data_IF_033829596656
#
_entry.id   IF_033829596656
#
_cell.length_a   1.000
_cell.length_b   1.000
_cell.length_c   1.000
_cell.angle_alpha   90.00
_cell.angle_beta   90.00
_cell.angle_gamma   90.00
#
_symmetry.space_group_name_H-M   'P 1'
#
loop_
_entity.id
_entity.type
_entity.pdbx_description
1 polymer ?
#
# COMPACT_ATOMS: atom_id res chain seq x y z
N UNK A 1 2.20 11.13 -1.20
CA UNK A 1 1.00 10.40 -1.56
C UNK A 1 -0.28 10.50 -0.23
N UNK A 2 -0.60 11.68 -0.06
CA UNK A 2 -1.70 12.26 0.32
C UNK A 2 -2.76 10.72 0.61
N UNK A 3 -3.36 10.62 2.30
CA UNK A 3 -4.53 10.29 1.85
C UNK A 3 -5.52 10.58 2.76
N UNK A 4 -6.90 11.07 2.17
CA UNK A 4 -7.79 11.56 2.94
C UNK A 4 -9.14 10.78 2.11
N UNK A 5 -9.56 9.81 3.16
CA UNK A 5 -10.97 9.13 2.67
C UNK A 5 -11.09 8.12 3.23
N UNK A 6 -12.83 8.12 3.41
CA UNK A 6 -13.55 7.12 4.77
C UNK A 6 -12.97 7.16 6.05
N UNK A 7 -12.59 8.64 6.36
CA UNK A 7 -11.86 8.69 7.73
C UNK A 7 -10.83 8.35 8.23
N UNK A 8 -10.50 8.04 6.88
CA UNK A 8 -8.17 7.94 7.15
C UNK A 8 -7.60 9.29 6.85
N UNK A 9 -7.04 9.49 7.27
CA UNK A 9 -6.33 10.57 7.17
C UNK A 9 -4.59 10.85 7.52
N UNK A 10 -3.66 10.95 6.48
CA UNK A 10 -2.37 10.71 6.30
C UNK A 10 -1.76 10.51 4.86
N UNK A 11 -0.22 10.36 5.22
CA UNK A 11 0.67 10.04 4.13
C UNK A 11 0.87 8.77 4.24
N UNK A 12 1.55 8.39 2.38
CA UNK A 12 2.65 7.92 2.07
C UNK A 12 3.30 7.93 1.30
N UNK A 13 5.02 8.32 2.20
CA UNK A 13 6.06 8.67 0.59
C UNK A 13 7.12 7.32 0.84
N UNK A 14 7.55 7.72 -0.50
CA UNK A 14 8.11 6.28 -1.08
C UNK A 14 9.68 7.44 -1.38
N UNK A 15 10.91 6.71 -0.42
CA UNK A 15 12.18 7.74 -0.88
C UNK A 15 13.41 6.64 -1.39
N UNK A 16 13.87 7.21 -2.43
CA UNK A 16 15.27 6.01 -2.88
C UNK A 16 16.07 7.09 -3.07
N UNK A 17 17.28 6.90 -2.70
CA UNK A 17 18.64 7.52 -2.86
C UNK A 17 19.28 7.71 -4.14
N UNK A 18 19.17 6.17 -4.52
CA UNK A 18 19.91 5.89 -6.23
C UNK A 18 19.09 5.16 -6.62
N UNK A 19 18.91 4.81 -7.80
CA UNK A 19 18.00 3.31 -8.34
C UNK A 19 18.75 1.98 -8.17
N UNK A 20 20.44 2.00 -7.32
CA UNK A 20 20.18 0.85 -6.83
C UNK A 20 20.15 0.67 -4.95
N UNK A 21 19.33 1.75 -4.38
CA UNK A 21 18.73 1.34 -3.32
C UNK A 21 17.79 0.82 -3.06
N UNK A 22 17.50 0.14 -1.54
CA UNK A 22 16.59 -0.20 -1.48
C UNK A 22 15.22 0.96 -1.21
N UNK A 23 14.31 1.16 -1.62
CA UNK A 23 12.91 2.17 -1.50
C UNK A 23 12.34 2.38 -0.40
N UNK A 24 12.62 3.31 0.35
CA UNK A 24 12.24 3.65 1.86
C UNK A 24 10.61 4.04 1.80
N UNK A 25 9.79 3.18 2.21
CA UNK A 25 8.47 3.08 2.53
C UNK A 25 7.93 3.60 3.97
N UNK A 26 7.38 5.13 4.35
CA UNK A 26 6.94 5.89 5.36
C UNK A 26 5.52 5.77 5.21
N UNK A 27 4.81 5.34 5.76
CA UNK A 27 3.37 4.98 6.38
C UNK A 27 3.00 5.70 7.22
N UNK A 28 2.19 6.85 7.59
CA UNK A 28 1.46 7.68 8.27
C UNK A 28 0.78 7.77 8.35
N UNK A 29 -0.44 6.87 8.33
CA UNK A 29 -2.12 7.06 8.48
C UNK A 29 -2.68 6.71 9.93
N UNK A 30 -3.78 7.68 9.94
CA UNK A 30 -4.33 7.71 11.00
C UNK A 30 -5.76 8.04 11.38
N UNK A 31 -6.86 6.81 11.34
CA UNK A 31 -7.95 7.18 11.53
C UNK A 31 -8.23 8.76 12.27
N UNK A 32 -9.88 9.12 12.32
CA UNK A 32 -10.27 10.22 12.55
C UNK A 32 -10.43 9.40 14.44
N UNK A 33 -10.58 10.43 14.85
CA UNK A 33 -10.56 10.35 16.78
C UNK A 33 -11.94 9.74 17.05
N UNK A 34 -12.47 8.82 16.56
CA UNK A 34 -13.61 8.23 16.59
C UNK A 34 -13.11 6.49 16.62
N UNK A 35 -14.39 5.66 17.71
CA UNK A 35 -13.95 4.03 17.62
C UNK A 35 -14.32 3.64 16.75
N UNK A 36 -15.26 3.88 16.22
CA UNK A 36 -16.11 3.19 14.64
C UNK A 36 -14.97 3.03 13.41
N UNK A 37 -14.74 4.23 13.90
CA UNK A 37 -13.39 4.38 12.27
C UNK A 37 -12.12 3.97 12.54
N UNK A 38 -11.57 3.93 13.90
CA UNK A 38 -10.87 2.88 14.30
C UNK A 38 -10.46 1.54 14.34
N UNK A 39 -11.71 1.15 14.81
CA UNK A 39 -12.41 -0.42 14.66
C UNK A 39 -12.39 -0.73 13.01
N UNK A 40 -12.53 -0.46 12.42
CA UNK A 40 -13.01 -0.65 10.60
C UNK A 40 -12.09 -0.19 10.15
N UNK A 41 -11.06 0.57 10.26
CA UNK A 41 -9.47 0.79 10.00
C UNK A 41 -8.23 -0.73 10.27
N UNK A 42 -8.76 -1.11 11.51
CA UNK A 42 -8.20 -2.04 12.21
C UNK A 42 -8.49 -3.76 11.32
N UNK A 43 -9.90 -3.78 11.09
CA UNK A 43 -10.70 -5.05 10.59
C UNK A 43 -10.72 -4.75 8.88
N UNK A 44 -11.44 -4.06 8.61
CA UNK A 44 -11.21 -3.95 7.51
C UNK A 44 -10.51 -3.21 5.78
N UNK A 45 -9.29 -3.07 6.60
CA UNK A 45 -8.01 -3.07 5.52
C UNK A 45 -7.77 -4.49 5.76
N UNK A 46 -7.70 -4.80 4.09
CA UNK A 46 -7.24 -6.51 3.56
C UNK A 46 -5.76 -5.81 2.87
N UNK A 47 -5.67 -4.97 2.34
CA UNK A 47 -4.36 -5.00 2.16
C UNK A 47 -4.45 -3.79 1.27
N UNK A 48 -2.99 -3.03 0.99
CA UNK A 48 -1.93 -2.13 0.43
C UNK A 48 -1.70 -2.23 -1.04
N UNK A 49 -1.98 -2.01 -2.21
CA UNK A 49 -1.33 -2.24 -3.24
C UNK A 49 -1.24 -0.77 -3.83
N UNK A 50 -0.37 -0.83 -5.04
CA UNK A 50 0.04 -0.01 -5.63
C UNK A 50 -0.53 -0.75 -7.05
N UNK A 51 -1.35 0.10 -7.84
CA UNK A 51 -2.19 -0.60 -9.41
C UNK A 51 -1.68 0.54 -10.33
N UNK A 52 -2.10 -0.26 -11.76
CA UNK A 52 -1.30 0.13 -12.51
C UNK A 52 -1.37 1.58 -13.27
N UNK A 53 -2.69 2.33 -13.16
CA UNK A 53 -3.06 3.85 -13.26
C UNK A 53 -3.22 4.77 -12.23
N UNK A 54 -2.79 5.64 -11.92
CA UNK A 54 -3.38 7.22 -11.17
C UNK A 54 -4.60 7.16 -11.63
N UNK A 55 -5.30 7.34 -10.54
CA UNK A 55 -6.69 7.80 -10.35
C UNK A 55 -7.29 8.83 -11.67
N UNK A 56 -8.14 8.29 -12.54
CA UNK A 56 -8.46 9.41 -13.14
C UNK A 56 -9.58 10.60 -12.79
N UNK A 57 -8.98 11.74 -13.11
CA UNK A 57 -9.89 12.76 -12.26
C UNK A 57 -11.12 13.37 -12.74
N UNK A 58 -11.23 12.89 -14.72
CA UNK A 58 -12.76 12.93 -15.19
C UNK A 58 -13.25 12.16 -14.34
N UNK A 59 -13.23 10.95 -14.25
CA UNK A 59 -14.13 9.88 -14.12
C UNK A 59 -14.47 10.34 -12.51
N UNK A 60 -13.74 10.71 -11.70
CA UNK A 60 -14.55 10.49 -10.49
C UNK A 60 -15.33 12.23 -9.78
N UNK A 61 -15.65 12.85 -10.71
CA UNK A 61 -16.98 13.76 -10.85
C UNK A 61 -17.92 13.06 -10.96
N UNK A 62 -17.95 11.68 -10.97
CA UNK A 62 -19.60 10.77 -11.08
C UNK A 62 -19.79 10.72 -9.66
N UNK A 63 -20.85 11.34 -9.23
CA UNK A 63 -21.28 11.09 -7.13
C UNK A 63 -21.37 9.66 -6.94
N UNK A 64 -21.44 8.65 -7.86
CA UNK A 64 -21.67 7.30 -7.46
C UNK A 64 -20.24 6.27 -8.01
N UNK A 65 -19.31 6.40 -8.97
CA UNK A 65 -18.19 6.14 -9.01
C UNK A 65 -17.00 5.72 -8.06
N UNK A 66 -16.91 4.74 -7.41
CA UNK A 66 -15.73 4.37 -6.80
C UNK A 66 -14.33 4.75 -7.71
N UNK A 67 -13.63 5.92 -6.79
CA UNK A 67 -12.39 6.68 -7.41
C UNK A 67 -11.48 5.72 -7.65
N UNK A 68 -11.07 4.68 -6.45
CA UNK A 68 -10.07 2.87 -6.94
C UNK A 68 -10.80 2.52 -7.70
N UNK A 69 -11.58 2.47 -8.47
CA UNK A 69 -12.10 1.74 -10.23
C UNK A 69 -11.39 2.52 -11.59
N UNK A 70 -10.87 3.00 -11.32
CA UNK A 70 -10.37 4.00 -12.72
C UNK A 70 -8.45 3.18 -12.89
N UNK A 71 -8.04 2.85 -11.31
CA UNK A 71 -6.87 2.42 -11.15
C UNK A 71 -6.43 0.86 -11.93
N UNK A 72 -7.44 0.63 -12.50
CA UNK A 72 -7.28 -0.95 -12.98
C UNK A 72 -6.66 -1.59 -11.84
N UNK A 73 -5.85 -2.96 -12.31
CA UNK A 73 -5.62 -3.89 -11.23
C UNK A 73 -3.92 -4.11 -10.64
N UNK A 74 -3.73 -4.72 -9.66
CA UNK A 74 -2.05 -4.58 -8.85
C UNK A 74 -1.22 -4.39 -10.10
N UNK A 75 -0.50 -3.58 -9.77
CA UNK A 75 0.81 -3.49 -10.29
C UNK A 75 1.46 -4.27 -10.09
N UNK A 76 1.45 -4.96 -11.64
CA UNK A 76 2.62 -6.59 -11.82
C UNK A 76 3.43 -6.85 -12.82
N UNK A 77 4.54 -6.18 -13.18
CA UNK A 77 5.25 -5.54 -14.45
C UNK A 77 5.60 -7.79 -14.57
N UNK A 78 5.96 -8.09 -13.81
CA UNK A 78 6.66 -9.34 -13.84
C UNK A 78 5.67 -10.77 -14.02
N UNK A 79 4.46 -10.31 -14.24
CA UNK A 79 3.64 -11.09 -14.20
C UNK A 79 3.43 -12.42 -13.17
N UNK A 80 3.81 -12.22 -11.72
CA UNK A 80 3.68 -12.97 -10.80
C UNK A 80 2.71 -13.70 -10.51
N UNK A 81 2.55 -15.39 -10.09
CA UNK A 81 1.11 -15.91 -10.37
C UNK A 81 0.48 -15.66 -8.92
N UNK A 82 -0.47 -14.71 -9.13
CA UNK A 82 -1.06 -13.99 -7.43
C UNK A 82 -1.42 -15.43 -6.31
N UNK A 83 -1.45 -17.00 -7.01
CA UNK A 83 -2.00 -18.05 -6.44
C UNK A 83 -1.18 -19.06 -5.78
N UNK A 84 0.32 -18.97 -6.07
CA UNK A 84 1.58 -19.22 -5.51
C UNK A 84 2.49 -18.34 -4.37
N UNK A 85 1.75 -17.05 -4.47
CA UNK A 85 2.55 -16.27 -3.50
C UNK A 85 2.72 -17.11 -1.91
N UNK A 86 3.69 -16.89 -1.48
CA UNK A 86 3.03 -17.22 0.21
C UNK A 86 1.95 -15.94 1.28
N UNK A 87 1.78 -16.52 1.97
CA UNK A 87 0.78 -15.57 2.86
C UNK A 87 2.00 -14.00 3.21
N UNK A 88 1.20 -13.19 3.44
CA UNK A 88 1.32 -11.57 3.94
C UNK A 88 2.44 -11.90 4.80
N UNK A 89 4.02 -11.28 4.40
CA UNK A 89 5.07 -11.03 5.75
C UNK A 89 5.61 -12.62 5.80
N UNK A 90 5.34 -13.61 4.89
CA UNK A 90 5.96 -14.82 4.87
C UNK A 90 6.84 -15.29 3.90
N UNK A 91 7.19 -14.17 2.38
CA UNK A 91 7.78 -14.85 1.44
C UNK A 91 8.96 -13.73 1.34
N UNK A 92 9.83 -13.61 0.82
CA UNK A 92 10.49 -13.16 0.43
C UNK A 92 10.27 -11.61 -0.72
N UNK A 93 11.03 -10.35 -0.61
CA UNK A 93 10.00 -9.40 -1.28
C UNK A 93 9.79 -9.63 -2.82
N UNK A 94 11.04 -10.49 -3.45
CA UNK A 94 10.76 -10.89 -5.13
C UNK A 94 9.41 -11.98 -5.18
N UNK A 95 9.07 -12.46 -4.62
CA UNK A 95 7.97 -13.37 -4.60
C UNK A 95 6.85 -12.76 -4.68
N UNK A 96 6.62 -11.65 -3.94
CA UNK A 96 5.42 -11.16 -4.67
C UNK A 96 5.28 -9.88 -5.66
N UNK A 97 3.91 -9.58 -6.71
CA UNK A 97 4.02 -8.45 -7.17
C UNK A 97 4.91 -6.92 -6.60
N UNK A 98 5.33 -5.92 -7.51
CA UNK A 98 5.93 -5.19 -7.14
C UNK A 98 5.40 -4.16 -6.68
N UNK A 99 4.07 -4.20 -7.03
CA UNK A 99 2.92 -3.55 -6.58
C UNK A 99 1.88 -3.56 -5.66
N UNK A 100 2.43 -5.29 -4.71
CA UNK A 100 1.84 -5.79 -3.35
C UNK A 100 2.78 -5.30 -2.13
N UNK A 101 2.27 -4.20 -1.68
CA UNK A 101 2.67 -3.70 -0.30
C UNK A 101 2.49 -4.71 0.85
N UNK A 102 1.08 -4.24 0.95
CA UNK A 102 0.82 -5.85 2.15
C UNK A 102 1.23 -6.93 1.87
N UNK A 103 1.56 -7.65 1.00
CA UNK A 103 2.49 -9.03 0.96
C UNK A 103 3.86 -9.03 1.36
N UNK A 104 4.44 -7.86 1.28
CA UNK A 104 5.59 -7.62 1.38
C UNK A 104 6.22 -7.45 2.96
N UNK A 105 5.13 -6.45 3.18
CA UNK A 105 5.38 -5.63 4.63
C UNK A 105 4.97 -5.58 5.74
N UNK A 106 3.85 -6.72 5.17
CA UNK A 106 2.46 -6.98 6.56
C UNK A 106 3.80 -7.94 7.59
N UNK A 107 3.31 -7.57 8.92
CA UNK A 107 4.28 -8.19 9.96
C UNK A 107 5.71 -7.76 10.33
N UNK A 108 6.35 -6.91 9.18
CA UNK A 108 7.37 -6.58 9.60
C UNK A 108 7.34 -5.35 9.99
N UNK A 109 8.50 -5.18 11.24
CA UNK A 109 8.22 -3.88 12.75
C UNK A 109 9.42 -3.47 12.55
N UNK A 110 10.32 -3.13 11.67
CA UNK A 110 11.34 -2.77 12.19
C UNK A 110 11.51 -1.15 12.78
N UNK A 111 11.53 -1.35 14.20
CA UNK A 111 11.74 0.04 14.95
C UNK A 111 10.28 0.77 15.34
N UNK A 112 9.35 -0.11 15.09
CA UNK A 112 8.11 0.60 15.36
C UNK A 112 6.98 -0.46 15.94
N UNK A 113 6.76 -0.18 17.12
CA UNK A 113 5.16 -0.71 18.13
C UNK A 113 4.07 -0.30 17.35
N UNK A 114 3.75 -1.57 16.66
CA UNK A 114 1.73 -1.71 16.27
C UNK A 114 1.08 -1.80 17.50
N UNK A 115 0.80 -0.62 17.92
CA UNK A 115 -0.46 -0.79 19.10
C UNK A 115 -1.69 -1.12 17.93
N UNK A 116 -1.98 -2.63 17.54
CA UNK A 116 -3.05 -2.90 17.05
C UNK A 116 -4.34 -3.22 18.02
N UNK A 117 -5.01 -2.75 18.24
CA UNK A 117 -6.26 -2.75 18.77
C UNK A 117 -6.62 -4.54 19.12
N UNK A 118 -6.57 -4.73 17.35
CA UNK A 118 -6.99 -6.66 16.74
C UNK A 118 -5.70 -6.96 16.52
N UNK A 119 -5.58 -8.34 17.13
CA UNK A 119 -4.24 -9.59 16.32
C UNK A 119 -5.04 -9.29 14.75
N UNK A 120 -3.58 -9.66 13.95
CA UNK A 120 -3.92 -9.91 12.61
C UNK A 120 -4.47 -8.81 11.74
N UNK A 121 -4.32 -7.39 12.15
CA UNK A 121 -4.98 -6.44 11.03
C UNK A 121 -3.88 -6.62 10.17
N UNK A 122 -4.26 -6.40 8.51
CA UNK A 122 -3.23 -6.00 7.74
C UNK A 122 -2.57 -4.85 7.53
N UNK A 123 -3.16 -3.83 8.85
CA UNK A 123 -2.26 -2.35 8.74
C UNK A 123 -0.78 -2.23 8.89
N UNK A 124 -0.71 -1.05 8.16
CA UNK A 124 0.77 -0.62 7.66
C UNK A 124 0.95 0.73 8.49
N UNK A 125 1.81 0.66 9.00
CA UNK A 125 2.42 2.48 9.61
C UNK A 125 3.86 1.98 10.16
N UNK A 126 4.16 3.06 10.20
CA UNK A 126 5.99 3.40 10.31
C UNK A 126 6.69 2.97 9.35
N UNK A 127 8.26 2.94 9.22
CA UNK A 127 9.13 2.81 8.08
C UNK A 127 9.02 1.61 7.72
N UNK A 128 9.55 1.27 6.58
CA UNK A 128 9.81 -0.05 5.91
C UNK A 128 10.90 0.10 4.34
N UNK A 129 11.53 -0.60 4.50
CA UNK A 129 12.03 -0.90 3.03
C UNK A 129 12.25 -1.65 2.14
N UNK A 130 12.15 -1.91 0.67
CA UNK A 130 11.45 -2.47 -0.42
C UNK A 130 12.54 -2.47 -1.25
N UNK A 131 13.34 -3.70 -1.50
CA UNK A 131 14.41 -4.09 -2.37
C UNK A 131 13.43 -4.06 -4.33
N UNK A 132 12.45 -4.05 -4.07
CA UNK A 132 11.72 -4.44 -5.35
C UNK A 132 10.67 -3.57 -5.93
N UNK A 133 10.53 -1.97 -5.16
CA UNK A 133 9.82 -1.24 -5.24
C UNK A 133 10.59 -0.10 -6.23
N UNK A 134 11.25 -0.08 -6.92
CA UNK A 134 11.98 0.83 -7.80
C UNK A 134 11.19 1.97 -8.07
N UNK A 135 11.38 3.52 -8.08
CA UNK A 135 11.38 4.61 -8.29
C UNK A 135 11.59 4.93 -9.31
N UNK A 136 12.54 4.26 -10.10
CA UNK A 136 13.20 5.22 -11.43
C UNK A 136 13.48 3.71 -12.51
N UNK A 137 13.83 4.06 -13.71
CA UNK A 137 13.62 2.67 -14.63
C UNK A 137 12.27 2.64 -15.20
N UNK A 138 12.12 1.64 -16.15
CA UNK A 138 11.10 0.68 -16.59
C UNK A 138 9.78 0.13 -15.77
N UNK A 139 10.20 -0.22 -14.57
CA UNK A 139 9.48 -0.68 -13.57
C UNK A 139 8.75 0.26 -12.74
N UNK A 140 9.32 1.65 -12.68
CA UNK A 140 9.01 3.02 -11.75
C UNK A 140 7.28 2.73 -11.49
N UNK A 141 7.23 2.82 -9.89
CA UNK A 141 5.63 3.08 -9.15
C UNK A 141 5.54 4.34 -8.92
N UNK A 142 6.17 6.04 -9.58
CA UNK A 142 5.89 6.58 -9.70
C UNK A 142 5.08 6.88 -10.89
N UNK A 143 3.88 7.78 -10.47
CA UNK A 143 3.19 8.40 -10.66
C UNK A 143 1.68 7.14 -11.14
N UNK A 144 1.86 6.30 -10.16
CA UNK A 144 0.70 4.87 -10.01
C UNK A 144 -0.14 4.99 -8.87
N UNK A 145 -1.50 4.97 -8.59
CA UNK A 145 -2.22 4.89 -7.67
C UNK A 145 -1.90 4.23 -6.44
N UNK A 146 -1.90 4.52 -5.26
CA UNK A 146 -1.83 3.62 -3.96
C UNK A 146 -3.11 3.21 -3.52
N UNK A 147 -3.57 2.45 -3.41
CA UNK A 147 -5.48 1.60 -3.02
C UNK A 147 -4.97 0.94 -1.64
N UNK A 148 -6.16 1.31 -0.86
CA UNK A 148 -6.28 0.82 0.75
C UNK A 148 -7.62 -0.40 0.23
N UNK A 149 -7.46 -1.53 0.41
CA UNK A 149 -8.56 -2.16 -0.20
C UNK A 149 -8.96 -2.42 0.84
#
# INVERSE_FOLDING_TARGET
>A
TLVNSRGLKGEVTFTQETPYHPTWVNVSLHPINDLETRLRYETKIAAYRIHNLPQDPYKTNEKKANRCQTTQGMYNPKSIELKKVPPAGFGTQDQYAVGDLSGKLQGRREGYDHQDILPGSAKLNGIYWDTYLPLSGVHSVIHRSLVLH
#
